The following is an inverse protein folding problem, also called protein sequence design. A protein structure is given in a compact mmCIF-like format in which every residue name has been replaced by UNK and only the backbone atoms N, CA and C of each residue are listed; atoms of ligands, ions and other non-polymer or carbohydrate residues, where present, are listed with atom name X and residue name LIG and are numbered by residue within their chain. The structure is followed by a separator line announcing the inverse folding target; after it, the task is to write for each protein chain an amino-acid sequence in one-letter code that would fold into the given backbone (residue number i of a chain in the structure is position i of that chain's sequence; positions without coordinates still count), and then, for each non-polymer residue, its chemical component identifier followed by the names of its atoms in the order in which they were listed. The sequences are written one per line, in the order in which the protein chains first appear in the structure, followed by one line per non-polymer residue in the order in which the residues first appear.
data_IF_300808290349
#
_entry.id   IF_300808290349
#
_cell.length_a   1.000
_cell.length_b   1.000
_cell.length_c   1.000
_cell.angle_alpha   90.00
_cell.angle_beta   90.00
_cell.angle_gamma   90.00
#
_symmetry.space_group_name_H-M   'P 1'
#
loop_
_entity.id
_entity.type
_entity.pdbx_description
1 polymer ?
#
# COMPACT_ATOMS: atom_id res chain seq x y z
N UNK A 1 -12.69 -39.04 -25.10
CA UNK A 1 -12.04 -38.51 -24.27
C UNK A 1 -13.02 -37.45 -23.45
N UNK A 2 -12.94 -38.12 -22.57
CA UNK A 2 -13.96 -37.29 -21.69
C UNK A 2 -12.86 -36.20 -20.66
N UNK A 3 -13.35 -34.99 -21.45
CA UNK A 3 -12.28 -33.96 -20.11
C UNK A 3 -12.97 -34.00 -18.89
N UNK A 4 -12.11 -33.86 -18.08
CA UNK A 4 -12.25 -33.57 -16.97
C UNK A 4 -12.28 -32.41 -16.53
N UNK A 5 -13.93 -31.80 -16.41
CA UNK A 5 -14.14 -30.65 -15.85
C UNK A 5 -13.44 -30.40 -14.07
N UNK A 6 -12.34 -30.30 -13.86
CA UNK A 6 -11.84 -29.60 -13.04
C UNK A 6 -12.88 -28.81 -11.68
N UNK A 7 -13.89 -29.01 -11.18
CA UNK A 7 -14.75 -28.36 -10.70
C UNK A 7 -13.75 -26.93 -9.91
N UNK A 8 -13.66 -25.74 -9.79
CA UNK A 8 -12.47 -25.21 -9.02
C UNK A 8 -13.26 -25.30 -7.55
N UNK A 9 -12.20 -25.81 -6.92
CA UNK A 9 -13.05 -25.67 -5.32
C UNK A 9 -12.55 -24.65 -4.68
N UNK A 10 -13.17 -23.20 -4.54
CA UNK A 10 -12.61 -22.25 -4.13
C UNK A 10 -13.14 -22.05 -2.60
N UNK A 11 -11.72 -22.66 -2.34
CA UNK A 11 -11.58 -22.09 -0.94
C UNK A 11 -11.63 -20.91 -0.18
N UNK A 12 -12.31 -20.19 0.70
CA UNK A 12 -11.56 -18.92 1.75
C UNK A 12 -10.25 -18.89 1.74
N UNK A 13 -9.55 -17.85 1.02
CA UNK A 13 -8.20 -17.67 1.43
C UNK A 13 -8.15 -16.88 2.25
N UNK A 14 -6.68 -17.29 3.35
CA UNK A 14 -6.33 -16.71 4.49
C UNK A 14 -6.59 -15.56 5.00
N UNK A 15 -6.41 -14.29 4.10
CA UNK A 15 -6.86 -13.57 4.00
C UNK A 15 -8.43 -13.05 4.46
N UNK A 16 -9.50 -13.77 3.91
CA UNK A 16 -10.79 -13.85 4.51
C UNK A 16 -11.49 -14.39 5.54
N UNK A 17 -10.64 -15.77 5.60
CA UNK A 17 -10.88 -15.96 7.03
C UNK A 17 -10.16 -15.41 8.04
N UNK A 18 -9.36 -14.80 8.05
CA UNK A 18 -8.32 -13.43 9.13
C UNK A 18 -9.27 -12.68 9.56
N UNK A 19 -10.22 -12.16 7.87
CA UNK A 19 -10.85 -11.04 7.94
C UNK A 19 -12.48 -11.12 9.19
N UNK A 20 -12.43 -12.47 8.60
CA UNK A 20 -13.87 -13.22 9.80
C UNK A 20 -13.74 -13.52 10.98
N UNK A 21 -12.02 -13.56 11.00
CA UNK A 21 -12.00 -14.18 12.71
C UNK A 21 -11.80 -12.58 13.19
N UNK A 22 -11.23 -11.63 13.03
CA UNK A 22 -11.50 -10.05 13.37
C UNK A 22 -12.86 -9.63 13.70
N UNK A 23 -13.52 -9.88 12.71
CA UNK A 23 -14.91 -9.72 12.51
C UNK A 23 -15.89 -10.29 13.68
N UNK A 24 -15.86 -11.48 13.88
CA UNK A 24 -16.43 -12.43 14.77
C UNK A 24 -15.45 -12.07 16.56
N UNK A 25 -14.34 -11.81 16.57
CA UNK A 25 -13.83 -10.99 17.59
C UNK A 25 -14.36 -9.91 18.30
N UNK A 26 -14.72 -9.16 16.95
CA UNK A 26 -15.46 -7.53 17.37
C UNK A 26 -16.69 -7.54 17.88
N UNK A 27 -17.64 -8.75 16.85
CA UNK A 27 -19.15 -8.54 17.58
C UNK A 27 -19.07 -9.38 18.90
N UNK A 28 -17.97 -10.00 19.31
CA UNK A 28 -18.30 -10.64 20.74
C UNK A 28 -17.58 -10.01 22.13
N UNK A 29 -17.67 -8.56 21.19
CA UNK A 29 -16.92 -7.52 22.39
C UNK A 29 -15.51 -7.95 23.69
N UNK A 30 -14.61 -8.91 22.43
CA UNK A 30 -13.39 -9.23 23.25
C UNK A 30 -12.31 -8.20 22.73
N UNK A 31 -12.45 -7.66 21.79
CA UNK A 31 -11.60 -6.45 21.34
C UNK A 31 -12.46 -5.12 21.35
N UNK A 32 -11.61 -3.86 21.75
CA UNK A 32 -11.99 -2.77 21.54
C UNK A 32 -11.40 -1.90 20.64
N UNK A 33 -10.77 -2.49 19.64
CA UNK A 33 -9.83 -2.18 18.70
C UNK A 33 -10.88 -1.14 18.02
N UNK A 34 -10.56 -0.15 16.98
CA UNK A 34 -11.72 0.61 16.28
C UNK A 34 -11.85 0.01 14.70
N UNK A 35 -12.84 -0.46 14.26
CA UNK A 35 -12.98 -0.93 13.28
C UNK A 35 -12.36 -0.48 11.88
N UNK A 36 -11.37 -0.01 11.93
CA UNK A 36 -10.13 0.38 10.60
C UNK A 36 -9.43 -1.27 10.73
N UNK A 37 -8.91 -0.98 11.94
CA UNK A 37 -7.81 -2.70 12.23
C UNK A 37 -9.15 -4.17 11.53
N UNK A 38 -10.07 -4.10 12.00
CA UNK A 38 -10.80 -4.73 11.77
C UNK A 38 -10.90 -5.28 10.05
N UNK A 39 -10.71 -4.02 9.24
CA UNK A 39 -11.07 -3.97 8.25
C UNK A 39 -9.65 -3.93 7.66
N UNK A 40 -8.43 -3.59 8.08
CA UNK A 40 -7.08 -3.55 7.78
C UNK A 40 -6.40 -5.27 6.63
N UNK A 41 -7.31 -6.32 7.13
CA UNK A 41 -7.15 -7.22 5.97
C UNK A 41 -7.38 -7.16 4.68
N UNK A 42 -8.56 -6.35 4.46
CA UNK A 42 -9.15 -6.30 3.10
C UNK A 42 -8.64 -4.70 2.31
N UNK A 43 -8.38 -3.31 3.67
CA UNK A 43 -7.90 -2.67 2.67
C UNK A 43 -6.19 -2.57 2.41
N UNK A 44 -5.64 -3.12 3.11
CA UNK A 44 -3.84 -3.74 3.59
C UNK A 44 -3.31 -3.82 2.31
N UNK A 45 -3.63 -4.14 1.23
CA UNK A 45 -2.66 -3.93 -0.23
C UNK A 45 -2.82 -2.67 -0.76
N UNK A 46 -4.32 -2.13 -0.41
CA UNK A 46 -4.57 -0.83 -1.14
C UNK A 46 -3.35 -0.03 -0.08
N UNK A 47 -3.47 0.25 1.14
CA UNK A 47 -2.67 0.84 1.56
C UNK A 47 -1.07 0.89 1.24
N UNK A 48 -0.51 -0.35 1.38
CA UNK A 48 0.74 -0.68 0.80
C UNK A 48 1.44 -0.39 -0.22
N UNK A 49 -0.05 -0.09 -1.43
CA UNK A 49 0.34 1.28 -3.07
C UNK A 49 0.32 2.08 -2.79
N UNK A 50 -0.78 2.49 -1.85
CA UNK A 50 -0.62 4.04 -2.08
C UNK A 50 0.65 4.76 -0.99
N UNK A 51 1.13 3.67 0.02
CA UNK A 51 2.19 4.00 0.78
C UNK A 51 3.13 4.02 0.16
N UNK A 52 3.74 3.15 -0.68
CA UNK A 52 4.66 3.19 -1.89
C UNK A 52 4.64 4.30 -3.04
N UNK A 53 3.58 4.48 -3.31
CA UNK A 53 3.39 5.31 -4.68
C UNK A 53 3.35 6.86 -3.80
N UNK A 54 3.47 7.12 -2.79
CA UNK A 54 3.82 8.80 -2.14
C UNK A 54 5.18 8.82 -1.55
N UNK A 55 5.90 7.65 -1.27
CA UNK A 55 7.08 7.60 -0.95
C UNK A 55 8.53 7.83 -2.25
N UNK A 56 7.50 7.44 -3.24
CA UNK A 56 8.31 7.60 -4.75
C UNK A 56 7.85 8.86 -5.17
N UNK A 57 6.69 9.32 -4.92
CA UNK A 57 6.72 10.60 -5.21
C UNK A 57 7.17 11.75 -4.86
N UNK A 58 7.40 11.40 -3.14
CA UNK A 58 8.55 12.53 -2.43
C UNK A 58 9.79 12.53 -2.44
N UNK A 59 10.25 11.52 -3.07
CA UNK A 59 11.66 11.13 -3.16
C UNK A 59 11.80 11.70 -4.80
N UNK A 60 10.76 11.65 -5.91
CA UNK A 60 11.24 12.18 -7.21
C UNK A 60 11.09 13.60 -6.82
N UNK A 61 10.05 14.14 -5.81
CA UNK A 61 10.22 15.39 -5.49
C UNK A 61 11.41 16.19 -5.11
N UNK A 62 11.73 15.39 -4.16
CA UNK A 62 13.32 15.96 -3.41
C UNK A 62 14.52 15.84 -4.34
N UNK A 63 14.50 14.84 -5.26
CA UNK A 63 15.26 14.82 -6.20
C UNK A 63 15.49 16.08 -7.23
N UNK A 64 13.91 16.01 -7.95
CA UNK A 64 14.03 17.60 -8.96
C UNK A 64 14.17 18.82 -8.15
N UNK A 65 14.29 19.18 -6.71
CA UNK A 65 14.38 20.27 -5.95
C UNK A 65 15.77 20.10 -5.61
N UNK A 66 16.56 19.18 -5.45
CA UNK A 66 17.70 19.29 -5.41
C UNK A 66 18.86 19.54 -6.39
N UNK A 67 17.96 19.26 -7.53
CA UNK A 67 18.87 18.83 -9.53
C UNK A 67 18.46 20.02 -9.60
N UNK A 68 17.24 20.90 -9.16
CA UNK A 68 16.61 22.52 -9.62
C UNK A 68 17.63 23.43 -8.97
N UNK A 69 17.94 22.79 -7.67
CA UNK A 69 19.13 23.79 -7.09
C UNK A 69 20.60 23.81 -7.44
N UNK A 70 20.97 22.70 -7.52
CA UNK A 70 22.21 22.62 -8.18
C UNK A 70 22.61 23.29 -9.71
N UNK A 71 21.34 23.05 -10.23
CA UNK A 71 21.84 23.83 -11.74
C UNK A 71 21.39 25.44 -11.79
N UNK A 72 20.88 25.63 -10.74
CA UNK A 72 20.61 27.10 -10.44
C UNK A 72 22.01 27.70 -10.03
N UNK A 73 22.79 27.18 -8.78
CA UNK A 73 23.92 27.63 -8.17
C UNK A 73 25.15 27.28 -9.19
N UNK A 74 25.23 26.47 -10.42
CA UNK A 74 26.03 26.33 -11.41
C UNK A 74 25.90 27.38 -12.82
N UNK A 75 25.46 27.98 -12.57
CA UNK A 75 24.67 29.07 -13.50
C UNK A 75 25.22 30.89 -12.78
N UNK A 76 25.28 31.12 -11.70
CA UNK A 76 25.81 32.45 -10.56
C UNK A 76 27.30 32.02 -10.55
N UNK A 77 27.79 31.27 -10.78
CA UNK A 77 29.31 30.75 -11.11
C UNK A 77 29.87 31.21 -12.42
N UNK A 78 29.35 30.92 -13.18
CA UNK A 78 29.85 31.16 -14.75
C UNK A 78 29.65 32.82 -14.84
N UNK A 79 28.50 33.43 -14.67
CA UNK A 79 28.29 34.45 -14.64
C UNK A 79 29.26 35.60 -13.55
N UNK A 80 29.77 35.43 -12.39
CA UNK A 80 31.34 36.03 -11.80
C UNK A 80 32.38 35.80 -12.52
N UNK A 81 32.40 35.15 -13.26
CA UNK A 81 34.03 34.84 -14.43
C UNK A 81 33.46 35.23 -15.42
#
# INVERSE_FOLDING_TARGET
MADKSETARGGIGLLGAVFLLFLYLKLTDHIDWSWWWVTAPLWGGVALFFGVLILFAAGALVWFVIADWAKKRARKRRALR
#
